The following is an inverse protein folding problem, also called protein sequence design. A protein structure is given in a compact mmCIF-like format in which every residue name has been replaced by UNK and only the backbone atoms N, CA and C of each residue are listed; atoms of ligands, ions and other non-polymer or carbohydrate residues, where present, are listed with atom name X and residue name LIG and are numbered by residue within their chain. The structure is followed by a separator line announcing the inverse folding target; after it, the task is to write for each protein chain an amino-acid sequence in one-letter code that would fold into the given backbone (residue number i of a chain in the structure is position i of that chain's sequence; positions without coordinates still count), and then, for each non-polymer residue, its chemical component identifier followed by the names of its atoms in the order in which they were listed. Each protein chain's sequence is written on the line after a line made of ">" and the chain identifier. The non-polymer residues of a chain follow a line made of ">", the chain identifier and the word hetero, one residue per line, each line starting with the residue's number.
data_IF_961396569486
#
_entry.id   IF_961396569486
#
_cell.length_a   1.000
_cell.length_b   1.000
_cell.length_c   1.000
_cell.angle_alpha   90.00
_cell.angle_beta   90.00
_cell.angle_gamma   90.00
#
_symmetry.space_group_name_H-M   'P 1'
#
loop_
_entity.id
_entity.type
_entity.pdbx_description
1 polymer ?
#
# COMPACT_ATOMS: atom_id res chain seq x y z
N UNK A 1 38.59 -19.69 27.83
CA UNK A 1 37.72 -20.27 26.41
C UNK A 1 36.19 -19.98 26.87
N UNK A 2 35.34 -19.53 27.78
CA UNK A 2 34.25 -19.29 27.67
C UNK A 2 33.62 -17.92 27.02
N UNK A 3 34.98 -16.95 27.32
CA UNK A 3 34.35 -15.27 26.43
C UNK A 3 34.43 -15.22 25.15
N UNK A 4 35.29 -16.96 24.53
CA UNK A 4 35.28 -16.46 22.80
C UNK A 4 33.98 -17.38 22.57
N UNK A 5 33.09 -18.33 23.25
CA UNK A 5 32.36 -18.94 23.32
C UNK A 5 31.02 -17.84 23.31
N UNK A 6 30.93 -17.23 24.06
CA UNK A 6 30.22 -15.89 24.51
C UNK A 6 29.94 -15.20 23.17
N UNK A 7 30.93 -14.49 23.06
CA UNK A 7 31.26 -14.11 21.65
C UNK A 7 30.49 -14.55 20.12
N UNK A 8 30.69 -16.01 19.87
CA UNK A 8 30.06 -16.47 18.79
C UNK A 8 28.74 -17.00 18.88
N UNK A 9 28.01 -17.19 20.04
CA UNK A 9 26.69 -17.13 20.75
C UNK A 9 25.91 -16.03 20.52
N UNK A 10 26.96 -14.67 20.68
CA UNK A 10 25.80 -13.08 20.38
C UNK A 10 26.53 -12.97 19.06
N UNK A 11 27.15 -13.38 18.20
CA UNK A 11 27.18 -12.81 17.07
C UNK A 11 26.19 -13.70 16.09
N UNK A 12 26.07 -15.06 16.45
CA UNK A 12 24.79 -16.34 15.72
C UNK A 12 23.35 -15.33 16.09
N UNK A 13 23.04 -14.86 17.84
CA UNK A 13 22.48 -14.13 17.61
C UNK A 13 21.54 -12.99 17.18
N UNK A 14 22.64 -12.24 16.87
CA UNK A 14 22.29 -10.71 16.25
C UNK A 14 22.33 -11.21 14.41
N UNK A 15 23.12 -12.31 13.93
CA UNK A 15 23.02 -12.53 12.56
C UNK A 15 21.46 -13.14 12.16
N UNK A 16 20.86 -13.93 13.28
CA UNK A 16 19.74 -14.46 13.53
C UNK A 16 18.33 -13.81 13.43
N UNK A 17 18.41 -12.31 14.42
CA UNK A 17 17.71 -11.52 14.52
C UNK A 17 18.04 -10.35 13.32
N UNK A 18 18.76 -10.39 12.69
CA UNK A 18 19.14 -9.06 11.36
C UNK A 18 18.77 -10.03 10.36
N UNK A 19 18.54 -11.55 9.65
CA UNK A 19 17.90 -11.78 8.97
C UNK A 19 16.46 -11.98 8.89
N UNK A 20 15.80 -12.16 10.13
CA UNK A 20 14.36 -12.19 10.49
C UNK A 20 14.05 -10.63 10.23
N UNK A 21 14.63 -9.86 10.57
CA UNK A 21 14.33 -8.43 9.95
C UNK A 21 14.62 -8.01 8.85
N UNK A 22 15.19 -8.88 8.16
CA UNK A 22 15.72 -8.15 6.68
C UNK A 22 14.51 -8.96 5.62
N UNK A 23 13.83 -10.21 6.22
CA UNK A 23 12.95 -10.95 5.29
C UNK A 23 11.56 -10.25 5.62
N UNK A 24 11.48 -9.83 6.82
CA UNK A 24 9.99 -8.81 7.61
C UNK A 24 10.19 -7.32 6.40
N UNK A 25 10.84 -6.81 6.40
CA UNK A 25 10.84 -5.69 5.69
C UNK A 25 10.79 -5.72 4.25
N UNK A 26 10.83 -6.60 3.51
CA UNK A 26 10.44 -7.31 2.04
C UNK A 26 8.52 -6.97 2.02
N UNK A 27 8.46 -5.60 1.79
CA UNK A 27 7.08 -5.36 1.18
C UNK A 27 6.85 -5.72 0.16
N UNK A 28 5.86 -6.30 -0.04
CA UNK A 28 5.63 -7.21 -1.74
C UNK A 28 4.93 -6.36 -2.53
N UNK A 29 5.48 -5.77 -3.56
CA UNK A 29 5.32 -4.45 -4.24
C UNK A 29 4.37 -5.46 -5.28
N UNK A 30 3.35 -5.48 -5.46
CA UNK A 30 1.82 -5.90 -6.19
C UNK A 30 2.24 -4.90 -7.72
N UNK A 31 2.49 -5.56 -8.55
CA UNK A 31 2.72 -4.92 -10.02
C UNK A 31 1.34 -4.58 -10.23
N UNK A 32 0.53 -3.62 -11.21
CA UNK A 32 -0.51 -3.66 -11.84
C UNK A 32 -0.32 -3.80 -13.28
N UNK A 33 -1.36 -4.85 -13.62
CA UNK A 33 -1.07 -5.01 -14.97
C UNK A 33 -2.50 -4.92 -16.00
N UNK A 34 -2.54 -5.12 -17.04
CA UNK A 34 -3.64 -4.48 -17.91
C UNK A 34 -5.05 -5.29 -17.32
N UNK A 35 -6.10 -5.12 -17.01
CA UNK A 35 -7.20 -5.78 -16.64
C UNK A 35 -7.49 -5.67 -15.22
N UNK A 36 -6.26 -4.84 -14.37
CA UNK A 36 -6.24 -4.49 -13.05
C UNK A 36 -7.48 -3.51 -12.70
N UNK A 37 -7.90 -4.24 -11.69
CA UNK A 37 -9.09 -2.86 -10.81
C UNK A 37 -8.45 -2.00 -10.09
N UNK A 38 -8.40 -0.95 -10.12
CA UNK A 38 -8.08 -0.03 -9.06
C UNK A 38 -8.75 0.87 -8.49
N UNK A 39 -8.79 1.39 -7.80
CA UNK A 39 -9.37 2.64 -6.91
C UNK A 39 -8.53 3.90 -6.57
N UNK A 40 -8.37 5.22 -7.32
CA UNK A 40 -7.61 6.60 -6.75
C UNK A 40 -8.20 7.37 -5.73
N UNK A 41 -7.13 7.33 -5.24
CA UNK A 41 -6.96 8.48 -4.08
C UNK A 41 -6.89 10.00 -3.81
N UNK A 42 -7.21 10.95 -3.40
CA UNK A 42 -6.47 12.15 -3.59
C UNK A 42 -6.14 12.06 -1.83
N UNK A 43 -4.54 12.56 -1.86
CA UNK A 43 -3.72 12.31 -0.84
C UNK A 43 -3.50 13.65 0.12
N UNK A 44 -4.19 14.19 -0.14
CA UNK A 44 -4.56 15.73 0.71
C UNK A 44 -6.01 15.48 1.08
N UNK A 45 -6.41 14.87 0.99
CA UNK A 45 -8.13 14.77 1.13
C UNK A 45 -8.79 13.60 1.58
N UNK A 46 -7.51 12.55 1.34
CA UNK A 46 -8.20 11.83 1.97
C UNK A 46 -9.35 10.78 1.02
N UNK A 47 -9.72 11.43 0.12
CA UNK A 47 -11.29 11.02 -0.66
C UNK A 47 -11.22 10.02 -1.94
N UNK A 48 -11.67 9.43 -2.64
CA UNK A 48 -11.89 8.28 -3.64
C UNK A 48 -12.19 8.89 -4.82
N UNK A 49 -12.26 9.03 -6.07
CA UNK A 49 -12.61 9.22 -7.18
C UNK A 49 -13.48 7.80 -7.07
N UNK A 50 -14.72 8.55 -7.73
CA UNK A 50 -15.91 8.07 -8.10
C UNK A 50 -16.86 8.40 -9.16
N UNK A 51 -17.32 8.15 -9.79
CA UNK A 51 -18.39 8.09 -10.86
C UNK A 51 -19.70 7.22 -10.89
N UNK A 52 -20.88 8.15 -10.91
CA UNK A 52 -22.03 7.85 -10.76
C UNK A 52 -23.05 8.77 -11.72
N UNK A 53 -24.32 8.06 -11.87
CA UNK A 53 -25.76 9.10 -12.57
C UNK A 53 -25.63 10.00 -12.48
N UNK A 54 -24.80 11.34 -12.32
CA UNK A 54 -25.44 12.21 -11.97
C UNK A 54 -24.57 13.12 -12.76
N UNK A 55 -24.72 14.13 -14.15
CA UNK A 55 -24.15 14.66 -14.51
C UNK A 55 -24.15 16.31 -14.48
N UNK A 56 -22.71 16.68 -15.48
CA UNK A 56 -22.86 18.27 -15.54
C UNK A 56 -23.59 19.23 -15.54
N UNK A 57 -23.64 19.80 -14.93
CA UNK A 57 -24.64 20.99 -15.07
C UNK A 57 -24.66 21.78 -16.53
N UNK A 58 -23.58 21.57 -16.65
CA UNK A 58 -22.98 22.30 -18.81
C UNK A 58 -21.99 21.68 -19.23
N UNK A 59 -21.60 21.62 -20.32
CA UNK A 59 -20.68 21.66 -20.70
C UNK A 59 -21.06 19.89 -21.65
N UNK A 60 -20.34 18.57 -21.55
CA UNK A 60 -20.65 17.51 -22.83
C UNK A 60 -21.76 16.76 -22.28
N UNK A 61 -22.72 16.94 -20.79
CA UNK A 61 -23.71 16.13 -20.39
C UNK A 61 -23.27 14.55 -19.84
N UNK A 62 -21.85 14.45 -19.71
CA UNK A 62 -21.81 13.17 -19.56
C UNK A 62 -21.71 13.06 -18.13
N UNK A 63 -21.48 11.53 -17.46
CA UNK A 63 -21.21 11.47 -15.84
C UNK A 63 -20.35 12.03 -15.54
N UNK A 64 -20.34 12.90 -14.05
CA UNK A 64 -19.74 13.70 -13.72
C UNK A 64 -18.32 12.62 -12.26
N UNK A 65 -17.46 13.41 -12.35
CA UNK A 65 -16.69 12.67 -11.45
C UNK A 65 -16.31 13.19 -10.17
N UNK A 66 -16.56 12.61 -8.80
CA UNK A 66 -16.76 13.41 -8.03
C UNK A 66 -15.72 12.74 -6.88
N UNK A 67 -15.27 13.67 -5.59
CA UNK A 67 -14.54 12.70 -4.50
C UNK A 67 -15.71 12.43 -3.49
N UNK A 68 -15.37 11.02 -2.78
CA UNK A 68 -16.35 10.69 -2.14
C UNK A 68 -15.57 10.17 -0.61
N UNK A 69 -16.08 10.40 0.24
CA UNK A 69 -15.60 9.70 1.56
C UNK A 69 -16.35 8.52 2.01
N UNK A 70 -17.14 7.61 1.12
CA UNK A 70 -17.96 6.24 1.52
C UNK A 70 -16.87 5.31 0.23
N UNK A 71 -16.83 4.29 1.51
CA UNK A 71 -15.98 3.15 0.76
C UNK A 71 -16.67 2.40 -0.18
N UNK A 72 -17.64 2.65 -0.50
CA UNK A 72 -18.69 2.20 -1.92
C UNK A 72 -17.64 1.81 -3.05
N UNK A 73 -17.94 0.21 -3.12
CA UNK A 73 -17.12 -0.65 -4.53
C UNK A 73 -17.44 -1.01 -5.70
N UNK A 74 -18.93 0.42 -5.75
CA UNK A 74 -19.32 0.46 -7.12
C UNK A 74 -18.87 1.00 -8.34
#
# INVERSE_FOLDING_TARGET
>A
MLSRYQYHVSCLLLITVWSHLYLSAQAHVQHVTCGSVLKLQNGQHDIRLHSHDIKYGSGSGQQSVTGTDQMDDN
#
